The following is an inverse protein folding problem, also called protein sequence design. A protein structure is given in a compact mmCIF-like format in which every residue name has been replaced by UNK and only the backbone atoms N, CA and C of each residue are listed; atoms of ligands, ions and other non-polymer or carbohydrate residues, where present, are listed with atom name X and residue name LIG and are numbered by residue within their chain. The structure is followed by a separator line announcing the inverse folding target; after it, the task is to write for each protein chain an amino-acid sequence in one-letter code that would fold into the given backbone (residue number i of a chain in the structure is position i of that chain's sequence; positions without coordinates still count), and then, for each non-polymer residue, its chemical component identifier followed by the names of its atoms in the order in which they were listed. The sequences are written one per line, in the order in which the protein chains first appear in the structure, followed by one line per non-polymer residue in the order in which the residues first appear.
data_IF_473663715237
#
_entry.id   IF_473663715237
#
_cell.length_a   1.000
_cell.length_b   1.000
_cell.length_c   1.000
_cell.angle_alpha   90.00
_cell.angle_beta   90.00
_cell.angle_gamma   90.00
#
_symmetry.space_group_name_H-M   'P 1'
#
loop_
_entity.id
_entity.type
_entity.pdbx_description
1 polymer ?
#
# COMPACT_ATOMS: atom_id res chain seq x y z
N UNK A 1 0.95 -6.02 18.29
CA UNK A 1 2.55 -6.76 17.01
C UNK A 1 2.53 -5.55 16.12
N UNK A 2 2.92 -4.76 16.61
CA UNK A 2 3.60 -3.08 15.92
C UNK A 2 4.28 -3.14 15.07
N UNK A 3 4.66 -2.67 13.89
CA UNK A 3 5.72 -2.23 13.13
C UNK A 3 6.59 -3.72 12.04
N UNK A 4 5.82 -4.82 12.21
CA UNK A 4 6.39 -5.80 11.38
C UNK A 4 6.02 -5.81 10.07
N UNK A 5 6.32 -5.98 8.96
CA UNK A 5 6.25 -5.94 7.36
C UNK A 5 5.97 -7.23 7.19
N UNK A 6 5.30 -7.60 6.25
CA UNK A 6 4.27 -8.88 5.69
C UNK A 6 3.75 -9.21 7.09
N UNK A 7 3.56 -10.83 6.89
CA UNK A 7 2.37 -11.74 8.12
C UNK A 7 0.92 -11.22 7.47
N UNK A 8 0.02 -11.97 8.02
CA UNK A 8 -1.32 -12.19 7.93
C UNK A 8 -1.50 -11.72 8.87
N UNK A 9 -1.58 -10.92 10.01
CA UNK A 9 -2.41 -10.63 10.89
C UNK A 9 -3.66 -9.46 10.95
N UNK A 10 -4.52 -9.67 11.58
CA UNK A 10 -5.97 -9.43 11.99
C UNK A 10 -5.72 -7.80 11.95
N UNK A 11 -6.79 -6.87 12.05
CA UNK A 11 -7.14 -5.46 12.29
C UNK A 11 -6.76 -5.12 13.59
N UNK A 12 -5.96 -4.53 13.92
CA UNK A 12 -5.98 -3.39 15.48
C UNK A 12 -7.65 -2.85 16.00
N UNK A 13 -7.68 -2.74 16.76
CA UNK A 13 -9.25 -1.56 17.64
C UNK A 13 -9.17 -0.47 16.39
N UNK A 14 -8.51 -0.13 16.43
CA UNK A 14 -8.16 1.22 14.98
C UNK A 14 -8.66 0.79 13.84
N UNK A 15 -8.11 -0.31 13.00
CA UNK A 15 -8.31 -0.76 11.78
C UNK A 15 -9.83 -1.07 11.63
N UNK A 16 -10.58 -1.32 13.31
CA UNK A 16 -11.80 -2.21 13.09
C UNK A 16 -12.74 -0.76 13.07
N UNK A 17 -12.49 0.30 13.44
CA UNK A 17 -12.91 1.59 13.69
C UNK A 17 -13.40 2.38 12.19
N UNK A 18 -12.12 1.58 11.68
CA UNK A 18 -12.03 1.74 10.16
C UNK A 18 -12.71 1.67 9.31
N UNK A 19 -12.57 0.12 9.45
CA UNK A 19 -13.45 -0.45 8.65
C UNK A 19 -15.52 -0.28 8.81
N UNK A 20 -15.72 -0.01 9.73
CA UNK A 20 -17.00 0.52 10.17
C UNK A 20 -17.26 1.79 9.22
N UNK A 21 -16.08 3.09 9.74
CA UNK A 21 -16.21 4.23 9.24
C UNK A 21 -16.60 3.99 7.64
N UNK A 22 -15.28 3.15 7.02
CA UNK A 22 -15.58 2.95 5.12
C UNK A 22 -16.90 2.69 4.52
N UNK A 23 -17.34 1.53 5.77
CA UNK A 23 -18.64 1.16 5.17
C UNK A 23 -19.86 2.96 5.21
N UNK A 24 -19.46 3.60 5.91
CA UNK A 24 -20.45 4.29 6.46
C UNK A 24 -20.39 5.36 5.27
N UNK A 25 -19.38 5.87 4.84
CA UNK A 25 -18.65 6.44 3.74
C UNK A 25 -19.02 6.00 2.21
N UNK A 26 -19.47 5.02 2.04
CA UNK A 26 -19.73 4.21 0.82
C UNK A 26 -20.77 4.33 0.74
N UNK A 27 -21.68 4.23 1.96
CA UNK A 27 -23.20 3.86 1.86
C UNK A 27 -23.66 5.72 1.39
N UNK A 28 -22.72 6.15 1.95
CA UNK A 28 -23.24 7.80 1.35
C UNK A 28 -22.77 8.19 0.37
N UNK A 29 -21.90 7.43 -0.66
CA UNK A 29 -21.67 7.68 -1.82
C UNK A 29 -22.97 7.25 -3.14
N UNK A 30 -23.75 6.24 -2.70
CA UNK A 30 -24.84 5.92 -3.67
C UNK A 30 -23.85 4.98 -4.59
N UNK A 31 -23.20 4.08 -4.34
CA UNK A 31 -22.79 3.75 -5.20
C UNK A 31 -23.31 2.16 -6.02
N UNK A 32 -24.09 2.73 -6.50
CA UNK A 32 -24.70 1.10 -6.94
C UNK A 32 -23.42 0.42 -8.08
N UNK A 33 -23.94 -0.67 -8.40
CA UNK A 33 -23.56 -2.03 -8.88
C UNK A 33 -21.84 -2.05 -8.87
N UNK A 34 -21.28 -1.47 -7.79
CA UNK A 34 -19.79 -1.18 -7.41
C UNK A 34 -19.09 -2.55 -7.09
N UNK A 35 -18.02 -2.93 -7.59
CA UNK A 35 -17.30 -3.87 -7.31
C UNK A 35 -16.39 -3.62 -6.08
N UNK A 36 -16.33 -4.48 -5.22
CA UNK A 36 -15.21 -4.69 -3.72
C UNK A 36 -14.09 -5.39 -4.10
N UNK A 37 -13.22 -5.12 -4.71
CA UNK A 37 -12.04 -6.39 -4.40
C UNK A 37 -11.19 -5.87 -3.19
N UNK A 38 -10.48 -7.07 -2.80
CA UNK A 38 -9.87 -7.54 -1.60
C UNK A 38 -8.34 -8.48 -2.02
N UNK A 39 -7.84 -8.51 -1.13
CA UNK A 39 -6.65 -9.55 -1.14
C UNK A 39 -6.73 -10.53 -0.56
N UNK A 40 -6.08 -11.97 -0.61
CA UNK A 40 -6.11 -12.96 0.21
C UNK A 40 -5.89 -12.64 1.43
N UNK A 41 -5.29 -11.28 2.00
CA UNK A 41 -4.72 -11.13 3.45
C UNK A 41 -6.38 -10.92 4.41
N UNK A 42 -5.98 -11.11 5.73
CA UNK A 42 -7.27 -11.09 6.42
C UNK A 42 -7.43 -9.64 6.67
N UNK A 43 -6.28 -8.79 7.03
CA UNK A 43 -6.76 -7.56 7.22
C UNK A 43 -7.65 -7.02 6.11
N UNK A 44 -7.62 -7.26 5.03
CA UNK A 44 -8.08 -6.83 3.23
C UNK A 44 -9.72 -6.83 3.46
N UNK A 45 -10.05 -8.45 3.86
CA UNK A 45 -11.41 -8.99 3.97
C UNK A 45 -11.94 -8.63 5.29
N UNK A 46 -10.99 -8.07 6.13
CA UNK A 46 -11.62 -7.60 7.77
C UNK A 46 -12.16 -6.18 7.40
N UNK A 47 -11.21 -5.39 6.73
CA UNK A 47 -11.79 -4.00 5.95
C UNK A 47 -12.62 -4.13 5.89
N UNK A 48 -13.04 -5.09 4.40
CA UNK A 48 -14.30 -4.65 3.83
C UNK A 48 -15.52 -5.63 4.26
N UNK A 49 -15.51 -6.56 5.41
CA UNK A 49 -16.43 -7.05 5.89
C UNK A 49 -17.74 -6.33 5.78
N UNK A 50 -18.04 -5.10 6.35
CA UNK A 50 -19.18 -4.76 6.49
C UNK A 50 -19.81 -3.46 5.61
N UNK A 51 -19.14 -3.58 4.07
CA UNK A 51 -19.56 -3.18 2.80
C UNK A 51 -20.63 -4.37 2.64
N UNK A 52 -21.57 -3.79 1.17
CA UNK A 52 -22.36 -4.55 0.79
C UNK A 52 -21.77 -5.29 -0.36
N UNK A 53 -22.25 -6.75 -0.97
CA UNK A 53 -22.36 -7.23 -1.77
C UNK A 53 -21.02 -8.13 -2.09
N UNK A 54 -20.48 -8.96 -2.90
CA UNK A 54 -19.32 -10.03 -2.78
C UNK A 54 -18.30 -9.46 -2.84
N UNK A 55 -17.56 -9.93 -2.32
CA UNK A 55 -16.08 -9.52 -2.39
C UNK A 55 -15.45 -9.88 -3.36
N UNK A 56 -14.62 -9.75 -4.43
CA UNK A 56 -13.22 -10.70 -5.16
C UNK A 56 -12.22 -10.62 -4.62
N UNK A 57 -11.57 -11.87 -4.61
CA UNK A 57 -10.26 -11.70 -3.58
C UNK A 57 -9.09 -11.92 -5.11
N UNK A 58 -8.72 -10.60 -5.19
CA UNK A 58 -7.53 -10.68 -6.14
C UNK A 58 -5.95 -10.48 -5.36
N UNK A 59 -5.43 -11.48 -5.62
CA UNK A 59 -4.00 -12.19 -5.26
C UNK A 59 -3.50 -10.96 -5.48
N UNK A 60 -3.28 -11.00 -7.37
CA UNK A 60 -2.40 -9.38 -7.51
C UNK A 60 -2.24 -8.64 -6.82
N UNK A 61 -3.37 -7.99 -5.86
CA UNK A 61 -3.08 -6.86 -5.01
C UNK A 61 -2.69 -7.11 -3.95
N UNK A 62 -2.02 -8.09 -3.60
CA UNK A 62 -1.38 -8.58 -2.19
C UNK A 62 -0.40 -7.17 -2.17
N UNK A 63 0.41 -7.74 -0.75
CA UNK A 63 1.55 -6.94 -0.48
C UNK A 63 3.17 -7.30 -1.01
N UNK A 64 3.58 -6.33 -1.05
CA UNK A 64 5.41 -7.04 -1.48
C UNK A 64 5.45 -8.43 -0.19
N UNK A 65 6.05 -9.08 -0.95
CA UNK A 65 6.55 -10.31 -0.25
C UNK A 65 7.73 -9.90 0.06
N UNK A 66 7.77 -9.61 1.35
CA UNK A 66 9.27 -9.10 2.06
C UNK A 66 10.07 -10.43 2.32
N UNK A 67 9.53 -11.98 1.69
CA UNK A 67 10.31 -13.27 1.92
C UNK A 67 11.04 -13.42 3.40
N UNK A 68 12.39 -13.36 2.90
CA UNK A 68 13.06 -13.92 4.66
C UNK A 68 13.03 -12.93 5.07
N UNK A 69 12.80 -11.45 5.26
CA UNK A 69 12.46 -10.68 6.10
C UNK A 69 11.27 -10.34 7.17
N UNK A 70 10.26 -11.80 5.82
CA UNK A 70 8.69 -11.22 6.36
C UNK A 70 8.57 -11.72 7.99
N UNK A 71 7.54 -10.73 8.77
CA UNK A 71 7.57 -10.92 10.56
C UNK A 71 8.65 -9.85 10.51
N UNK A 72 9.79 -9.65 10.55
CA UNK A 72 11.00 -8.28 11.02
C UNK A 72 10.28 -7.17 10.64
N UNK A 73 10.69 -6.56 12.42
CA UNK A 73 10.57 -4.66 11.88
C UNK A 73 12.12 -4.41 11.32
N UNK A 74 11.64 -2.89 10.57
CA UNK A 74 13.10 -2.32 9.66
C UNK A 74 14.10 -2.45 10.64
N UNK A 75 14.01 -1.61 12.17
CA UNK A 75 15.20 -1.90 13.49
C UNK A 75 15.48 -2.89 13.33
N UNK A 76 14.76 -3.92 13.68
CA UNK A 76 15.07 -5.82 13.71
C UNK A 76 15.81 -6.35 11.93
N UNK A 77 15.35 -5.89 10.87
CA UNK A 77 16.09 -5.84 9.54
C UNK A 77 17.80 -5.23 10.04
N UNK A 78 17.65 -3.68 10.18
CA UNK A 78 18.68 -3.24 10.43
C UNK A 78 20.04 -3.98 11.19
N UNK A 79 19.20 -4.43 12.47
CA UNK A 79 20.23 -5.08 12.90
C UNK A 79 20.77 -6.28 12.48
N UNK A 80 20.05 -7.20 12.16
CA UNK A 80 20.29 -8.22 11.49
C UNK A 80 21.10 -8.46 10.38
N UNK A 81 20.64 -7.85 9.45
CA UNK A 81 21.08 -7.69 8.14
C UNK A 81 21.17 -5.92 7.36
N UNK A 82 22.33 -5.76 8.01
CA UNK A 82 22.49 -3.99 8.15
C UNK A 82 23.13 -3.70 6.86
N UNK A 83 23.72 -4.78 5.83
CA UNK A 83 24.01 -4.67 4.04
C UNK A 83 22.50 -4.50 3.11
N UNK A 84 22.02 -5.71 3.58
CA UNK A 84 20.26 -5.65 2.91
C UNK A 84 19.82 -4.10 3.38
N UNK A 85 19.96 -4.15 4.95
CA UNK A 85 19.62 -2.71 4.55
C UNK A 85 19.56 -1.69 4.41
N UNK A 86 21.12 -1.29 3.86
CA UNK A 86 21.32 -0.34 3.45
C UNK A 86 21.24 -0.75 1.75
N UNK A 87 21.23 -1.38 1.34
CA UNK A 87 21.15 -1.94 -0.38
C UNK A 87 19.48 -1.33 -0.81
N UNK A 88 18.52 -1.71 0.26
CA UNK A 88 17.04 -1.23 0.23
C UNK A 88 17.27 0.27 0.60
N UNK A 89 17.71 1.16 1.44
CA UNK A 89 17.90 2.32 1.70
C UNK A 89 18.52 2.84 0.55
N UNK A 90 19.08 2.78 -0.37
CA UNK A 90 19.93 3.09 -1.65
C UNK A 90 18.91 3.14 -2.47
N UNK A 91 18.38 1.88 -2.88
CA UNK A 91 17.75 1.44 -4.32
C UNK A 91 16.38 1.33 -3.79
N UNK A 92 15.25 1.53 -3.36
CA UNK A 92 14.09 1.20 -2.61
C UNK A 92 12.96 0.36 -3.98
N UNK A 93 13.52 0.95 -5.26
CA UNK A 93 12.08 0.47 -6.36
C UNK A 93 13.13 -0.52 -6.71
N UNK A 94 14.31 -0.82 -7.01
CA UNK A 94 14.81 -2.19 -7.30
C UNK A 94 15.14 -2.89 -6.52
N UNK A 95 15.72 -2.63 -5.15
CA UNK A 95 15.76 -3.49 -4.78
C UNK A 95 15.00 -4.97 -3.91
N UNK A 96 15.35 -6.38 -4.35
CA UNK A 96 14.78 -7.08 -3.93
C UNK A 96 14.56 -7.87 -2.89
N UNK A 97 13.15 -8.26 -1.79
CA UNK A 97 14.09 -9.04 -0.59
C UNK A 97 14.42 -10.16 -0.98
N UNK A 98 15.30 -10.96 0.01
CA UNK A 98 16.08 -12.28 -0.53
C UNK A 98 14.27 -13.14 -0.02
N UNK A 99 14.44 -13.86 -1.10
CA UNK A 99 12.96 -14.76 -1.75
C UNK A 99 11.80 -14.68 -1.59
N UNK A 100 12.05 -12.73 -2.10
CA UNK A 100 10.20 -12.10 -1.76
C UNK A 100 10.33 -11.33 -3.14
N UNK A 101 10.21 -10.02 -3.00
CA UNK A 101 9.89 -8.87 -4.20
C UNK A 101 10.30 -7.83 -4.27
N UNK A 102 10.61 -6.93 -5.17
CA UNK A 102 11.04 -5.18 -5.45
C UNK A 102 10.21 -5.32 -5.79
N UNK A 103 9.65 -3.51 -5.78
CA UNK A 103 9.01 -2.94 -5.98
C UNK A 103 8.08 -3.06 -7.74
N UNK A 104 9.59 -3.14 -8.69
CA UNK A 104 9.38 -3.52 -10.10
C UNK A 104 8.96 -4.48 -10.05
N UNK A 105 8.65 -5.88 -9.10
CA UNK A 105 8.16 -7.06 -9.28
C UNK A 105 6.32 -7.18 -9.04
N UNK A 106 6.47 -5.94 -7.97
CA UNK A 106 4.59 -5.52 -7.50
C UNK A 106 3.97 -5.21 -9.15
N UNK A 107 4.88 -3.76 -9.75
CA UNK A 107 4.41 -3.21 -10.90
C UNK A 107 4.10 -4.21 -11.99
N UNK A 108 5.08 -5.17 -11.93
CA UNK A 108 5.02 -6.37 -13.18
C UNK A 108 3.18 -6.93 -13.40
N UNK A 109 3.35 -7.63 -11.98
CA UNK A 109 2.07 -8.50 -11.44
C UNK A 109 1.01 -8.10 -11.24
N UNK A 110 0.55 -6.26 -11.06
CA UNK A 110 -0.48 -5.53 -11.65
C UNK A 110 -0.77 -4.98 -12.76
N UNK A 111 0.11 -5.00 -13.35
CA UNK A 111 -0.02 -4.44 -14.54
C UNK A 111 -1.08 -4.62 -15.61
N UNK A 112 -1.26 -6.17 -15.82
CA UNK A 112 -2.41 -6.73 -16.57
C UNK A 112 -4.15 -6.48 -15.39
N UNK A 113 -4.11 -5.87 -14.58
CA UNK A 113 -4.75 -5.16 -13.34
C UNK A 113 -5.16 -4.18 -14.05
N UNK A 114 -4.28 -3.27 -14.23
CA UNK A 114 -4.80 -1.84 -14.67
C UNK A 114 -6.37 -1.93 -15.84
N UNK A 115 -5.63 -2.61 -16.73
CA UNK A 115 -6.82 -2.43 -18.00
C UNK A 115 -8.40 -3.58 -17.08
N UNK A 116 -8.41 -4.29 -16.44
CA UNK A 116 -9.77 -4.58 -15.40
C UNK A 116 -10.20 -3.41 -14.61
N UNK A 117 -9.13 -2.32 -14.10
CA UNK A 117 -9.60 -1.40 -13.00
C UNK A 117 -10.19 -0.33 -14.57
N UNK A 118 -9.49 0.18 -15.57
CA UNK A 118 -10.38 0.83 -16.27
C UNK A 118 -11.65 0.25 -17.01
N UNK A 119 -12.04 -0.95 -17.29
CA UNK A 119 -13.35 -1.40 -17.22
C UNK A 119 -14.89 -1.57 -16.31
N UNK A 120 -14.26 -0.79 -15.21
CA UNK A 120 -15.06 -0.79 -14.11
C UNK A 120 -15.91 0.36 -14.05
N UNK A 121 -16.78 0.98 -13.76
CA UNK A 121 -17.73 2.26 -13.57
C UNK A 121 -17.52 2.62 -12.17
N UNK A 122 -17.70 1.47 -11.25
CA UNK A 122 -17.33 2.01 -9.81
C UNK A 122 -16.65 0.74 -8.95
N UNK A 123 -15.40 0.44 -8.53
CA UNK A 123 -14.51 -0.27 -8.12
C UNK A 123 -14.03 0.27 -6.80
N UNK A 124 -14.05 -0.27 -5.67
CA UNK A 124 -13.34 0.14 -4.35
C UNK A 124 -12.21 -1.07 -4.07
N UNK A 125 -10.90 -0.36 -4.32
CA UNK A 125 -9.66 -1.32 -4.39
C UNK A 125 -9.46 -1.64 -2.68
N UNK A 126 -9.19 -2.49 -1.92
CA UNK A 126 -9.27 -2.43 -0.79
C UNK A 126 -7.29 -3.72 -0.59
N UNK A 127 -6.75 -3.00 -0.88
CA UNK A 127 -5.34 -3.21 -0.59
C UNK A 127 -4.31 -2.73 0.67
N UNK A 128 -3.06 -2.88 0.04
CA UNK A 128 -1.93 -2.31 0.91
C UNK A 128 -0.52 -1.18 0.21
N UNK A 129 0.01 -0.90 1.60
CA UNK A 129 0.75 0.50 0.97
C UNK A 129 1.51 0.42 -0.39
N UNK A 130 2.53 -0.68 -0.42
CA UNK A 130 3.47 -0.77 -1.32
C UNK A 130 2.85 -0.97 -2.68
N UNK A 131 1.55 -1.88 -3.08
CA UNK A 131 0.81 -1.88 -3.80
C UNK A 131 -0.03 -1.03 -4.23
N UNK A 132 -0.47 -0.29 -3.01
CA UNK A 132 -1.35 1.35 -3.49
C UNK A 132 -0.10 2.07 -4.43
N UNK A 133 0.76 2.12 -3.73
CA UNK A 133 1.63 2.96 -4.28
C UNK A 133 1.91 2.99 -5.62
N UNK A 134 2.38 1.58 -6.10
CA UNK A 134 2.53 1.23 -7.38
C UNK A 134 1.27 1.33 -8.35
N UNK A 135 0.25 1.17 -7.38
CA UNK A 135 -1.08 1.37 -8.25
C UNK A 135 -1.32 2.86 -8.81
N UNK A 136 -1.60 3.68 -7.70
CA UNK A 136 -1.42 5.02 -8.07
C UNK A 136 -0.66 5.43 -8.91
N UNK A 137 0.90 5.32 -8.94
CA UNK A 137 1.80 6.14 -9.70
C UNK A 137 1.49 5.43 -11.30
N UNK A 138 0.94 4.08 -11.60
CA UNK A 138 0.57 3.73 -12.85
C UNK A 138 -0.49 4.57 -13.41
N UNK A 139 -1.43 4.63 -12.46
CA UNK A 139 -2.96 5.19 -12.95
C UNK A 139 -2.36 6.79 -12.84
N UNK A 140 -1.51 7.18 -12.29
CA UNK A 140 -1.63 8.96 -12.39
C UNK A 140 -0.66 9.40 -13.45
N UNK A 141 0.15 8.18 -13.84
CA UNK A 141 1.56 8.07 -14.74
C UNK A 141 3.08 8.91 -14.03
N UNK A 142 2.94 8.63 -13.29
CA UNK A 142 3.62 8.83 -11.96
C UNK A 142 5.66 8.54 -12.47
N UNK A 143 6.15 8.96 -12.09
CA UNK A 143 8.18 8.53 -12.05
C UNK A 143 8.32 7.48 -11.55
N UNK A 144 8.89 6.42 -12.19
CA UNK A 144 8.91 5.19 -11.21
C UNK A 144 9.87 5.21 -10.17
N UNK A 145 10.91 6.21 -10.20
CA UNK A 145 11.67 6.54 -9.29
C UNK A 145 11.38 7.32 -7.97
N UNK A 146 9.69 7.65 -8.28
CA UNK A 146 9.32 8.53 -6.84
C UNK A 146 7.68 7.14 -6.69
N UNK A 147 8.19 6.09 -7.12
CA UNK A 147 7.04 5.34 -6.56
C UNK A 147 6.79 5.02 -4.84
N UNK A 148 8.15 3.98 -4.84
CA UNK A 148 7.94 3.76 -3.53
C UNK A 148 7.77 4.86 -2.09
N UNK A 149 8.12 6.05 -2.80
CA UNK A 149 7.64 7.61 -1.92
C UNK A 149 6.29 8.10 -2.21
N UNK A 150 5.45 8.01 -3.25
CA UNK A 150 4.24 7.78 -3.17
C UNK A 150 3.59 7.76 -2.06
N UNK A 151 2.90 9.02 -1.42
CA UNK A 151 1.99 9.15 -0.37
C UNK A 151 0.69 8.40 -0.07
N UNK A 152 0.47 7.15 0.68
CA UNK A 152 -0.74 6.48 0.63
C UNK A 152 -1.04 6.59 2.25
N UNK A 153 -1.94 7.90 2.82
CA UNK A 153 -2.28 7.98 3.66
C UNK A 153 -3.11 6.87 4.69
N UNK A 154 -2.86 6.50 5.81
CA UNK A 154 -3.66 5.45 6.41
C UNK A 154 -5.06 5.86 6.57
N UNK A 155 -5.98 5.22 6.42
CA UNK A 155 -7.48 5.86 7.00
C UNK A 155 -8.00 6.47 6.09
N UNK A 156 -7.67 6.54 5.33
CA UNK A 156 -7.95 7.77 3.53
C UNK A 156 -8.70 6.65 3.04
N UNK A 157 -9.78 7.16 1.89
CA UNK A 157 -10.05 6.51 0.65
C UNK A 157 -9.50 7.74 -0.08
N UNK A 158 -8.85 7.16 -1.21
CA UNK A 158 -8.27 7.91 -2.14
C UNK A 158 -9.41 7.60 -3.57
N UNK A 159 -10.09 8.65 -3.81
CA UNK A 159 -10.94 8.32 -5.23
C UNK A 159 -10.21 8.86 -6.27
N UNK A 160 -10.24 8.03 -7.31
CA UNK A 160 -9.43 8.23 -8.52
C UNK A 160 -10.73 8.17 -9.64
N UNK A 161 -10.57 9.31 -10.71
CA UNK A 161 -11.75 9.14 -11.43
C UNK A 161 -11.05 9.62 -12.56
N UNK A 162 -10.96 8.64 -13.47
CA UNK A 162 -10.78 7.87 -14.76
C UNK A 162 -11.32 8.24 -15.84
N UNK A 163 -11.26 9.64 -16.74
CA UNK A 163 -11.96 10.08 -17.46
C UNK A 163 -11.51 9.54 -18.71
N UNK A 164 -12.67 9.53 -20.05
CA UNK A 164 -12.81 9.23 -21.19
C UNK A 164 -11.49 10.39 -22.15
N UNK A 165 -11.76 11.49 -21.32
CA UNK A 165 -10.99 12.37 -22.23
C UNK A 165 -8.97 12.21 -21.70
N UNK A 166 -9.18 11.22 -21.19
CA UNK A 166 -7.61 10.80 -20.61
C UNK A 166 -6.81 11.45 -19.27
N UNK A 167 -7.99 13.30 -18.81
CA UNK A 167 -7.65 13.51 -17.39
C UNK A 167 -8.03 12.29 -16.56
N UNK A 168 -7.62 12.57 -15.34
CA UNK A 168 -7.16 11.60 -14.04
C UNK A 168 -7.50 13.13 -13.22
N UNK A 169 -8.81 12.96 -12.06
CA UNK A 169 -8.51 13.36 -11.17
C UNK A 169 -8.38 12.38 -9.74
N UNK A 170 -7.89 13.52 -8.94
CA UNK A 170 -7.21 12.47 -7.62
C UNK A 170 -8.07 13.24 -5.92
N UNK A 171 -9.06 12.50 -5.26
CA UNK A 171 -9.65 13.41 -4.30
C UNK A 171 -9.17 12.39 -3.40
N UNK A 172 -8.71 12.92 -1.93
CA UNK A 172 -8.46 11.90 -0.55
C UNK A 172 -9.93 12.51 0.45
N UNK A 173 -10.46 11.23 0.70
CA UNK A 173 -11.65 11.52 1.96
C UNK A 173 -10.89 11.18 3.36
N UNK A 174 -10.27 11.89 4.09
CA UNK A 174 -9.79 10.97 5.66
C UNK A 174 -10.93 10.72 5.83
N UNK A 175 -10.93 9.74 6.63
CA UNK A 175 -12.06 9.23 7.56
C UNK A 175 -12.03 9.48 8.85
N UNK A 176 -12.93 9.48 10.02
CA UNK A 176 -12.45 10.27 11.38
C UNK A 176 -12.03 9.13 12.12
N UNK A 177 -11.04 8.61 12.16
CA UNK A 177 -10.66 7.69 12.44
C UNK A 177 -8.90 7.92 12.51
N UNK A 178 -8.45 7.62 14.37
CA UNK A 178 -6.76 8.38 14.05
C UNK A 178 -5.82 7.34 13.70
N UNK A 179 -4.90 7.91 13.42
CA UNK A 179 -3.74 7.51 12.47
C UNK A 179 -2.68 7.95 12.24
N UNK A 180 -1.33 6.76 12.58
CA UNK A 180 -0.10 7.65 12.49
C UNK A 180 0.54 7.51 10.90
N UNK A 181 1.28 9.26 10.76
CA UNK A 181 1.50 9.54 9.46
C UNK A 181 3.32 8.24 9.29
N UNK A 182 2.82 7.42 8.19
CA UNK A 182 3.64 6.42 7.95
C UNK A 182 4.61 7.16 6.47
N UNK A 183 4.35 8.31 6.29
CA UNK A 183 5.10 8.88 4.89
C UNK A 183 6.40 9.55 5.76
N UNK A 184 7.34 8.66 4.43
CA UNK A 184 8.90 8.80 4.62
C UNK A 184 9.19 9.40 3.06
N UNK A 185 9.14 10.59 2.97
CA UNK A 185 10.00 11.12 1.57
C UNK A 185 11.36 10.77 1.15
N UNK A 186 11.28 10.68 -0.26
CA UNK A 186 12.52 10.01 -1.08
C UNK A 186 13.66 11.03 0.05
N UNK A 187 14.79 10.52 0.36
CA UNK A 187 15.93 10.75 0.83
C UNK A 187 16.43 11.44 -0.28
N UNK A 188 17.31 12.68 0.18
CA UNK A 188 18.23 13.67 -1.07
C UNK A 188 19.50 12.37 -0.76
N UNK A 189 20.09 11.91 -0.42
CA UNK A 189 21.61 11.03 -0.86
C UNK A 189 20.89 9.94 -0.15
N UNK A 190 20.58 9.14 -1.35
CA UNK A 190 19.98 7.40 -1.43
C UNK A 190 21.37 6.73 -1.30
N UNK A 191 22.60 6.96 -0.83
CA UNK A 191 23.91 5.74 -1.19
C UNK A 191 23.96 4.71 0.06
N UNK A 192 24.49 3.60 -0.30
CA UNK A 192 24.88 2.40 0.48
C UNK A 192 25.69 2.93 1.40
N UNK A 193 26.44 4.24 1.55
CA UNK A 193 27.03 4.56 2.07
C UNK A 193 26.71 5.03 3.76
N UNK A 194 24.87 6.00 3.53
CA UNK A 194 24.70 6.42 4.14
C UNK A 194 24.98 6.02 5.89
N UNK A 195 24.82 6.35 6.58
CA UNK A 195 25.16 6.03 8.18
C UNK A 195 23.60 5.09 7.93
N UNK A 196 23.55 4.08 8.87
CA UNK A 196 22.15 2.74 9.45
C UNK A 196 21.37 3.87 9.85
N UNK A 197 21.54 4.67 10.77
CA UNK A 197 20.68 6.08 12.08
C UNK A 197 20.35 6.66 10.89
N UNK A 198 20.51 7.30 9.96
CA UNK A 198 20.20 8.27 8.16
C UNK A 198 19.07 7.29 7.96
N UNK A 199 19.50 5.98 7.16
CA UNK A 199 18.48 5.21 6.68
C UNK A 199 17.19 4.37 7.68
N UNK A 200 17.72 4.76 8.55
CA UNK A 200 16.34 4.49 9.62
C UNK A 200 15.37 5.31 9.57
N UNK A 201 15.70 6.54 9.65
CA UNK A 201 14.80 7.65 9.03
C UNK A 201 13.81 7.40 7.81
N UNK A 202 13.96 6.89 7.43
CA UNK A 202 13.27 6.34 6.05
C UNK A 202 12.02 5.45 6.42
N UNK A 203 12.01 4.80 7.33
CA UNK A 203 11.00 3.93 7.83
C UNK A 203 10.06 4.38 8.52
N UNK A 204 8.93 4.07 8.83
CA UNK A 204 7.73 4.24 9.37
C UNK A 204 8.17 4.02 10.85
N UNK A 205 7.95 5.02 11.80
CA UNK A 205 8.41 4.40 13.59
C UNK A 205 6.35 3.89 13.24
N UNK A 206 6.35 2.78 13.69
CA UNK A 206 5.02 2.10 14.19
C UNK A 206 4.95 1.78 15.77
N UNK A 207 4.81 3.11 16.12
CA UNK A 207 4.41 3.23 17.62
C UNK A 207 2.87 3.56 17.83
#
# INVERSE_FOLDING_TARGET
MYGRIGGNAKLSERGEKYARALADFVAALDLKDSEVWVTQYQRTQQTARHLPGPHLVMPELGEIQAGAHDGLTYEEIAAKFPVEFALRDADKLRYRYPEGESYIDVVQRIQPILKRIELQDNLLVISHQATLRCLLALLLGGRMEELPYTQVPLHTVIKVDLRLDGKVTVEEHRLPVDCVDTHRAKPLDCTIQRPLEQACLTVPHHL
#
